data_IF_426594419335
#
_entry.id   IF_426594419335
#
_cell.length_a   1.000
_cell.length_b   1.000
_cell.length_c   1.000
_cell.angle_alpha   90.00
_cell.angle_beta   90.00
_cell.angle_gamma   90.00
#
_symmetry.space_group_name_H-M   'P 1'
#
loop_
_entity.id
_entity.type
_entity.pdbx_description
1 polymer ?
#
# COMPACT_ATOMS: atom_id res chain seq x y z
N UNK A 1 6.30 12.75 17.11
CA UNK A 1 6.13 12.03 17.82
C UNK A 1 6.22 10.50 17.44
N UNK A 2 7.78 10.34 17.27
CA UNK A 2 8.11 8.71 16.89
C UNK A 2 6.89 7.78 17.24
N UNK A 3 6.81 7.23 15.89
CA UNK A 3 5.38 6.02 16.38
C UNK A 3 6.45 4.80 17.07
N UNK A 4 5.93 4.34 17.81
CA UNK A 4 6.17 3.53 19.45
C UNK A 4 6.26 2.05 18.90
N UNK A 5 7.44 1.45 19.57
CA UNK A 5 7.41 -0.27 19.40
C UNK A 5 6.22 -0.56 20.00
N UNK A 6 5.15 -0.88 18.91
CA UNK A 6 4.45 -2.00 19.09
C UNK A 6 3.16 -1.49 17.94
N UNK A 7 3.04 -0.53 16.82
CA UNK A 7 2.19 -0.32 16.08
C UNK A 7 2.54 -0.38 14.87
N UNK A 8 4.09 -1.31 14.65
CA UNK A 8 4.47 -1.45 13.24
C UNK A 8 4.92 -3.19 13.15
N UNK A 9 4.49 -3.81 12.40
CA UNK A 9 5.10 -5.17 12.37
C UNK A 9 5.93 -5.46 10.42
N UNK A 10 7.01 -5.75 10.51
CA UNK A 10 7.54 -5.51 9.43
C UNK A 10 8.00 -7.35 9.17
N UNK A 11 8.52 -7.29 7.70
CA UNK A 11 8.83 -7.93 7.30
C UNK A 11 9.70 -8.18 5.96
N UNK A 12 10.95 -7.88 6.07
CA UNK A 12 12.17 -7.29 4.66
C UNK A 12 12.86 -8.83 4.15
N UNK A 13 13.19 -8.54 2.87
CA UNK A 13 14.30 -9.35 2.72
C UNK A 13 15.55 -9.66 2.96
N UNK A 14 15.22 -11.24 3.74
CA UNK A 14 16.89 -11.34 4.74
C UNK A 14 17.92 -11.24 4.20
N UNK A 15 19.27 -10.15 4.43
CA UNK A 15 19.84 -10.10 3.85
C UNK A 15 20.73 -11.18 4.78
N UNK A 16 21.18 -12.43 4.36
CA UNK A 16 22.46 -13.19 5.33
C UNK A 16 23.39 -12.51 5.76
N UNK A 17 23.88 -12.09 6.91
CA UNK A 17 25.04 -12.09 8.00
C UNK A 17 24.71 -12.40 8.96
N UNK A 18 25.84 -12.99 9.61
CA UNK A 18 26.36 -14.11 11.02
C UNK A 18 24.91 -13.85 11.89
N UNK A 19 25.08 -15.10 11.87
CA UNK A 19 24.80 -15.51 13.57
C UNK A 19 26.06 -14.74 14.51
N UNK A 20 25.59 -14.93 15.85
CA UNK A 20 26.28 -14.73 17.21
C UNK A 20 25.73 -14.83 18.61
N UNK A 21 25.97 -15.81 19.08
CA UNK A 21 25.07 -16.81 20.02
C UNK A 21 24.62 -15.94 21.06
N UNK A 22 24.26 -15.56 21.81
CA UNK A 22 24.14 -15.50 23.67
C UNK A 22 23.46 -16.55 24.52
N UNK A 23 23.94 -17.71 25.50
CA UNK A 23 23.76 -18.84 26.02
C UNK A 23 22.72 -18.07 26.83
N UNK A 24 21.73 -19.52 27.01
CA UNK A 24 20.57 -19.75 27.92
C UNK A 24 21.11 -19.71 29.34
N UNK A 25 20.20 -19.40 30.66
CA UNK A 25 19.40 -20.50 31.36
C UNK A 25 19.08 -19.54 32.62
N UNK A 26 17.72 -20.27 33.92
CA UNK A 26 17.08 -20.66 33.77
C UNK A 26 15.98 -20.21 34.53
N UNK A 27 14.68 -20.80 34.62
CA UNK A 27 13.50 -20.02 35.97
C UNK A 27 12.46 -21.20 35.55
N UNK A 28 12.22 -21.69 36.80
CA UNK A 28 10.58 -22.62 36.43
C UNK A 28 9.35 -22.01 36.84
N UNK A 29 8.35 -22.62 36.64
CA UNK A 29 7.15 -22.50 37.38
C UNK A 29 5.64 -22.06 36.26
N UNK A 30 4.38 -23.35 36.05
CA UNK A 30 3.46 -23.67 35.68
C UNK A 30 3.04 -23.13 37.31
N UNK A 31 1.64 -23.11 37.53
CA UNK A 31 0.69 -24.17 38.03
C UNK A 31 -0.65 -23.94 36.80
N UNK A 32 -1.55 -25.10 36.97
CA UNK A 32 -2.51 -25.23 36.49
C UNK A 32 -3.94 -24.25 36.99
N UNK A 33 -5.07 -24.28 36.32
CA UNK A 33 -6.25 -24.96 36.77
C UNK A 33 -7.45 -23.11 36.14
N UNK A 34 -8.81 -24.05 35.85
CA UNK A 34 -9.74 -24.07 36.04
C UNK A 34 -10.50 -22.74 34.97
N UNK A 35 -11.30 -23.17 34.22
CA UNK A 35 -12.47 -22.24 33.29
C UNK A 35 -13.21 -21.45 34.13
N UNK A 36 -13.29 -20.41 33.27
CA UNK A 36 -14.68 -19.47 33.39
C UNK A 36 -15.72 -18.90 32.04
N UNK A 37 -17.08 -19.44 32.08
CA UNK A 37 -17.31 -18.89 30.80
C UNK A 37 -18.08 -17.55 31.03
N UNK A 38 -17.52 -16.32 30.24
CA UNK A 38 -17.48 -15.23 30.27
C UNK A 38 -18.92 -15.11 28.88
N UNK A 39 -19.89 -14.90 29.77
CA UNK A 39 -20.81 -13.95 29.08
C UNK A 39 -20.50 -12.85 28.12
N UNK A 40 -20.62 -12.88 26.72
CA UNK A 40 -20.39 -11.59 25.94
C UNK A 40 -21.20 -10.51 25.97
N UNK A 41 -21.78 -9.25 27.14
CA UNK A 41 -22.51 -8.59 26.52
C UNK A 41 -21.78 -7.41 25.25
N UNK A 42 -22.61 -6.94 24.49
CA UNK A 42 -22.27 -5.87 23.57
C UNK A 42 -22.61 -4.66 24.66
N UNK A 43 -21.26 -3.91 24.23
CA UNK A 43 -21.05 -2.50 24.82
C UNK A 43 -21.71 -2.06 23.47
N UNK A 44 -22.12 -0.72 24.12
CA UNK A 44 -22.93 0.27 23.68
C UNK A 44 -22.62 0.45 22.26
N UNK A 45 -23.41 1.29 21.64
CA UNK A 45 -22.73 1.90 20.23
C UNK A 45 -22.51 3.27 20.47
N UNK A 46 -21.22 3.09 19.75
CA UNK A 46 -20.76 4.31 19.70
C UNK A 46 -21.56 5.33 19.10
N UNK A 47 -21.21 6.90 19.10
CA UNK A 47 -21.53 7.88 18.15
C UNK A 47 -21.69 7.78 16.31
N UNK A 48 -20.67 6.99 16.11
CA UNK A 48 -20.63 6.98 14.74
C UNK A 48 -21.76 5.83 13.95
N UNK A 49 -22.03 4.84 14.74
CA UNK A 49 -22.40 3.93 14.34
C UNK A 49 -24.27 4.69 14.09
N UNK A 50 -24.65 5.92 14.67
CA UNK A 50 -25.77 6.50 14.35
C UNK A 50 -25.96 6.92 13.24
N UNK A 51 -25.22 7.80 12.48
CA UNK A 51 -24.85 7.86 10.97
C UNK A 51 -25.80 7.48 9.76
N UNK A 52 -25.28 6.25 9.84
CA UNK A 52 -25.65 5.08 8.80
C UNK A 52 -27.25 5.28 8.29
N UNK A 53 -27.91 5.78 9.40
CA UNK A 53 -29.50 5.59 9.31
C UNK A 53 -30.46 6.30 8.41
N UNK A 54 -29.57 7.91 8.22
CA UNK A 54 -30.42 9.38 7.82
C UNK A 54 -29.92 9.75 6.42
N UNK A 55 -30.18 8.59 5.48
CA UNK A 55 -29.58 9.49 4.34
C UNK A 55 -30.42 8.62 3.14
N UNK A 56 -31.45 8.88 3.07
CA UNK A 56 -32.71 8.45 2.53
C UNK A 56 -33.56 9.85 1.91
N UNK A 57 -33.25 10.08 1.11
CA UNK A 57 -34.58 11.21 0.42
C UNK A 57 -33.76 12.39 -0.29
N UNK A 58 -34.17 11.91 -1.90
CA UNK A 58 -34.53 13.27 -2.61
C UNK A 58 -34.34 12.88 -4.29
N UNK A 59 -35.08 13.38 -5.01
CA UNK A 59 -35.18 13.07 -6.58
C UNK A 59 -34.61 14.17 -7.85
N UNK A 60 -34.32 13.56 -8.76
CA UNK A 60 -33.49 14.16 -9.82
C UNK A 60 -33.99 15.50 -10.86
N UNK A 61 -33.19 16.20 -11.66
CA UNK A 61 -33.69 17.01 -12.78
C UNK A 61 -31.93 16.95 -13.23
N UNK A 62 -31.26 17.26 -14.49
CA UNK A 62 -32.12 17.28 -16.03
C UNK A 62 -31.01 17.20 -16.98
N UNK A 63 -31.31 16.67 -18.02
CA UNK A 63 -30.31 16.69 -19.13
C UNK A 63 -29.93 18.00 -19.90
N UNK A 64 -28.76 18.05 -20.34
CA UNK A 64 -28.85 19.00 -21.51
C UNK A 64 -27.49 18.34 -22.69
N UNK A 65 -27.35 18.10 -23.63
CA UNK A 65 -26.32 18.05 -24.26
C UNK A 65 -26.18 18.97 -25.74
N UNK A 66 -25.61 19.01 -26.71
CA UNK A 66 -24.30 19.59 -27.02
C UNK A 66 -24.28 20.49 -27.94
N UNK A 67 -23.02 21.81 -28.18
CA UNK A 67 -22.75 22.70 -29.47
C UNK A 67 -21.23 22.62 -29.97
N UNK A 68 -21.11 22.13 -31.16
CA UNK A 68 -19.72 22.15 -31.77
C UNK A 68 -19.18 23.65 -32.53
N UNK A 69 -18.25 23.31 -33.24
CA UNK A 69 -17.10 24.38 -34.11
C UNK A 69 -16.66 25.57 -33.55
N UNK A 70 -15.32 25.83 -34.16
CA UNK A 70 -14.57 24.93 -35.40
C UNK A 70 -13.53 25.77 -35.36
N UNK A 71 -12.61 25.25 -36.59
CA UNK A 71 -11.46 25.82 -36.81
C UNK A 71 -10.16 25.97 -36.98
N UNK A 72 -9.01 26.01 -37.33
CA UNK A 72 -8.29 26.53 -37.61
C UNK A 72 -6.88 26.03 -38.00
N UNK A 73 -6.27 25.62 -39.20
CA UNK A 73 -5.09 25.20 -40.30
C UNK A 73 -3.89 25.33 -39.71
N UNK A 74 -2.83 24.39 -39.68
CA UNK A 74 -1.42 24.10 -40.44
C UNK A 74 -0.67 25.22 -40.97
N UNK A 75 0.72 24.87 -41.39
CA UNK A 75 1.50 23.47 -40.88
C UNK A 75 3.12 23.88 -41.19
N UNK A 76 3.76 22.72 -40.65
CA UNK A 76 5.26 23.51 -40.78
C UNK A 76 6.61 22.48 -40.36
N UNK A 77 6.56 21.00 -41.43
CA UNK A 77 8.63 20.94 -41.55
C UNK A 77 8.97 20.10 -40.65
N UNK A 78 9.42 18.95 -41.17
CA UNK A 78 10.45 17.44 -40.25
C UNK A 78 11.61 18.47 -40.65
N UNK A 79 12.94 18.11 -39.79
CA UNK A 79 14.01 17.44 -39.95
C UNK A 79 14.22 16.88 -38.57
N UNK A 80 14.90 15.25 -39.94
CA UNK A 80 16.03 14.44 -39.10
C UNK A 80 17.49 14.99 -39.18
N UNK A 81 18.08 14.83 -38.45
CA UNK A 81 19.65 14.28 -38.76
C UNK A 81 20.28 14.52 -37.38
N UNK A 82 21.29 13.22 -37.06
CA UNK A 82 22.71 12.71 -36.92
C UNK A 82 23.04 12.81 -35.22
N UNK A 83 23.01 11.73 -34.99
CA UNK A 83 23.86 10.90 -33.83
C UNK A 83 25.29 12.00 -34.13
N UNK A 84 26.28 12.42 -33.78
CA UNK A 84 27.64 12.08 -33.68
C UNK A 84 28.10 12.49 -32.12
N UNK A 85 29.07 11.26 -32.02
CA UNK A 85 29.47 11.11 -30.47
C UNK A 85 30.29 12.05 -30.63
N UNK A 86 30.48 12.32 -28.83
CA UNK A 86 31.68 13.63 -28.39
C UNK A 86 32.56 12.67 -28.30
N UNK A 87 34.37 12.80 -28.23
CA UNK A 87 35.09 12.14 -27.71
C UNK A 87 35.34 12.51 -26.07
N UNK A 88 35.42 11.48 -25.43
CA UNK A 88 36.07 11.13 -23.96
C UNK A 88 37.71 12.09 -23.74
N UNK A 89 37.51 12.85 -23.27
CA UNK A 89 38.53 13.50 -22.37
C UNK A 89 39.91 12.64 -22.02
N UNK A 90 40.96 12.98 -21.84
CA UNK A 90 42.29 12.13 -21.42
C UNK A 90 42.31 11.85 -19.88
N UNK A 91 42.73 11.06 -19.30
CA UNK A 91 41.92 10.67 -17.96
C UNK A 91 43.39 11.40 -17.29
N UNK A 92 42.96 11.81 -16.23
CA UNK A 92 43.60 13.02 -15.52
C UNK A 92 44.90 12.12 -14.42
N UNK A 93 46.14 12.90 -14.23
CA UNK A 93 46.97 12.12 -13.50
C UNK A 93 46.93 12.33 -12.52
N UNK A 94 46.89 11.13 -11.49
CA UNK A 94 46.10 11.20 -10.15
C UNK A 94 45.36 10.21 -9.29
N UNK A 95 45.71 8.68 -9.40
CA UNK A 95 44.78 8.08 -8.99
C UNK A 95 45.46 7.44 -7.72
N UNK A 96 44.51 7.56 -6.40
CA UNK A 96 45.41 6.89 -5.43
C UNK A 96 45.92 5.45 -5.83
N UNK A 97 46.84 4.88 -5.15
CA UNK A 97 47.97 4.17 -5.22
C UNK A 97 47.11 2.80 -4.46
N UNK A 98 46.64 2.00 -4.86
CA UNK A 98 45.94 0.70 -4.49
C UNK A 98 47.03 -0.26 -4.10
N UNK A 99 46.96 -1.52 -3.30
CA UNK A 99 47.84 -2.13 -2.45
C UNK A 99 48.17 -3.46 -3.66
N UNK A 100 49.06 -2.85 -3.90
CA UNK A 100 49.31 -4.36 -5.30
C UNK A 100 49.70 -5.83 -3.92
N UNK A 101 48.75 -6.85 -5.10
CA UNK A 101 49.41 -8.44 -4.16
C UNK A 101 51.35 -8.41 -4.33
N UNK A 102 51.20 -9.95 -3.80
CA UNK A 102 52.88 -10.10 -3.81
C UNK A 102 53.34 -10.60 -5.44
N UNK A 103 52.43 -10.53 -6.02
CA UNK A 103 53.00 -10.28 -7.54
C UNK A 103 52.96 -9.72 -8.42
N UNK A 104 52.83 -8.39 -7.98
CA UNK A 104 52.53 -7.27 -8.54
C UNK A 104 51.23 -6.91 -9.66
N UNK A 105 50.66 -7.36 -8.99
CA UNK A 105 48.98 -7.56 -9.95
C UNK A 105 47.86 -6.33 -9.01
N UNK A 106 47.29 -5.28 -9.37
CA UNK A 106 46.30 -4.27 -9.27
C UNK A 106 45.28 -5.39 -8.65
N UNK A 107 44.84 -5.33 -7.20
CA UNK A 107 43.66 -5.80 -6.82
C UNK A 107 42.86 -5.34 -6.92
N UNK A 108 42.03 -5.46 -7.78
CA UNK A 108 40.49 -4.92 -8.66
C UNK A 108 39.49 -5.89 -7.37
N UNK A 109 38.62 -5.30 -6.95
CA UNK A 109 37.61 -5.45 -6.12
C UNK A 109 36.78 -6.13 -7.52
N UNK A 110 36.45 -7.34 -7.49
CA UNK A 110 35.14 -7.79 -8.79
C UNK A 110 34.28 -6.96 -8.68
N UNK A 111 34.02 -6.76 -10.43
CA UNK A 111 32.89 -5.56 -10.48
C UNK A 111 31.72 -5.50 -10.00
N UNK A 112 31.36 -5.48 -8.87
CA UNK A 112 29.73 -5.28 -8.30
C UNK A 112 28.68 -5.66 -9.54
N UNK A 113 27.95 -6.51 -9.91
CA UNK A 113 26.89 -6.86 -10.57
C UNK A 113 26.80 -5.47 -10.92
N UNK A 114 26.97 -5.32 -12.56
CA UNK A 114 25.99 -4.19 -12.98
C UNK A 114 24.34 -4.41 -13.36
N UNK A 115 23.94 -4.25 -11.89
CA UNK A 115 22.09 -3.96 -11.99
C UNK A 115 22.20 -4.16 -10.66
N UNK A 116 21.65 -2.65 -9.77
CA UNK A 116 20.60 -2.98 -8.75
C UNK A 116 19.14 -3.77 -9.45
N UNK A 117 19.07 -4.49 -8.15
CA UNK A 117 17.81 -5.82 -8.72
C UNK A 117 16.84 -3.80 -8.43
N UNK A 118 16.26 -4.20 -9.75
CA UNK A 118 15.01 -3.42 -9.96
C UNK A 118 14.34 -2.97 -8.57
N UNK A 119 14.25 -2.05 -8.06
CA UNK A 119 13.58 -1.53 -6.72
C UNK A 119 12.07 -1.79 -6.63
N UNK A 120 11.72 -3.10 -6.39
CA UNK A 120 10.25 -3.16 -6.32
C UNK A 120 9.59 -2.01 -5.12
N UNK A 121 8.39 -1.49 -5.69
CA UNK A 121 8.14 -0.53 -4.94
C UNK A 121 7.99 -1.25 -3.17
N UNK A 122 7.82 -0.79 -2.57
CA UNK A 122 7.73 -0.77 -0.54
C UNK A 122 6.09 -1.27 -1.04
N UNK A 123 5.80 -2.42 0.19
CA UNK A 123 4.18 -2.20 0.63
C UNK A 123 3.76 -2.09 1.80
N UNK A 124 2.75 -1.22 1.52
CA UNK A 124 1.83 -1.07 3.60
C UNK A 124 0.67 -1.13 3.16
N UNK A 125 0.48 -2.11 4.31
CA UNK A 125 -1.08 -2.56 4.62
C UNK A 125 -1.46 -1.55 5.56
N UNK A 126 -2.68 -1.32 5.75
CA UNK A 126 -3.53 -1.13 6.57
C UNK A 126 -4.74 -1.89 7.01
N UNK A 127 -5.33 -2.17 8.29
CA UNK A 127 -6.36 -3.09 8.62
C UNK A 127 -7.90 -2.28 8.65
N UNK A 128 -8.52 -3.64 8.57
CA UNK A 128 -9.91 -2.92 8.59
C UNK A 128 -10.42 -2.92 10.46
N UNK A 129 -11.53 -2.58 10.45
CA UNK A 129 -12.31 -2.10 11.85
C UNK A 129 -11.68 -3.35 12.87
N UNK A 130 -12.28 -4.38 12.46
CA UNK A 130 -12.05 -5.73 13.37
C UNK A 130 -10.60 -6.27 13.52
N UNK A 131 -9.82 -5.95 12.90
CA UNK A 131 -8.27 -6.30 12.63
C UNK A 131 -7.39 -5.60 12.95
N UNK A 132 -6.35 -5.98 13.21
CA UNK A 132 -4.62 -5.39 13.32
C UNK A 132 -3.39 -5.51 12.42
N UNK A 133 -2.24 -4.90 12.62
CA UNK A 133 -1.20 -4.79 11.54
C UNK A 133 -0.78 -6.65 11.84
N UNK A 134 -0.87 -6.88 12.82
CA UNK A 134 -0.63 -8.66 13.43
C UNK A 134 -1.63 -9.51 12.59
N UNK A 135 -2.85 -9.04 12.07
CA UNK A 135 -3.79 -9.93 11.23
C UNK A 135 -2.74 -10.61 9.95
N UNK A 136 -2.24 -9.68 9.50
CA UNK A 136 -1.33 -9.39 8.25
C UNK A 136 -0.08 -10.58 8.66
N UNK A 137 0.76 -10.29 9.57
CA UNK A 137 1.49 -11.26 10.12
C UNK A 137 1.57 -12.73 10.51
N UNK A 138 0.12 -13.28 10.96
CA UNK A 138 -0.43 -14.19 11.13
C UNK A 138 -0.93 -15.16 10.04
N UNK A 139 -1.38 -14.58 9.07
CA UNK A 139 -2.05 -14.80 7.51
C UNK A 139 -0.57 -14.88 6.84
N UNK A 140 0.66 -14.97 7.04
CA UNK A 140 2.03 -14.95 6.46
C UNK A 140 1.71 -13.95 5.54
N UNK A 141 1.14 -13.37 4.95
CA UNK A 141 1.26 -12.51 4.19
C UNK A 141 2.81 -11.68 4.00
N UNK A 142 2.79 -10.94 4.80
CA UNK A 142 3.94 -10.08 5.22
C UNK A 142 5.66 -10.88 4.94
N UNK A 143 5.61 -12.78 5.44
CA UNK A 143 6.55 -13.25 5.03
C UNK A 143 6.81 -13.48 3.62
N UNK A 144 5.64 -14.00 3.06
CA UNK A 144 5.11 -14.17 1.71
C UNK A 144 6.16 -12.97 0.70
N UNK A 145 5.31 -12.39 0.90
CA UNK A 145 6.07 -10.73 0.17
C UNK A 145 7.70 -10.57 0.04
N UNK A 146 8.09 -10.76 1.34
CA UNK A 146 9.54 -10.75 1.92
C UNK A 146 10.22 -11.92 1.15
N UNK A 147 9.58 -13.25 0.89
CA UNK A 147 10.22 -14.54 0.26
C UNK A 147 10.34 -13.91 -1.50
N UNK A 148 9.34 -12.86 -1.88
CA UNK A 148 9.05 -12.21 -3.37
C UNK A 148 10.04 -11.08 -3.11
N UNK A 149 10.72 -11.08 -2.28
CA UNK A 149 11.89 -9.95 -2.49
C UNK A 149 11.27 -8.33 -2.48
N UNK A 150 9.52 -8.00 -1.48
CA UNK A 150 9.19 -6.87 -1.43
C UNK A 150 9.32 -6.74 0.18
N UNK A 151 9.45 -5.20 0.20
CA UNK A 151 9.45 -5.26 1.60
C UNK A 151 8.03 -4.98 2.16
N UNK A 152 7.77 -5.46 2.97
CA UNK A 152 6.31 -5.24 3.47
C UNK A 152 6.08 -4.80 5.15
N UNK A 153 5.19 -4.10 4.98
CA UNK A 153 4.83 -3.47 6.41
C UNK A 153 3.42 -2.90 6.67
N UNK A 154 3.01 -3.69 7.65
CA UNK A 154 1.90 -3.45 7.87
C UNK A 154 1.79 -2.41 9.22
N UNK A 155 0.54 -1.49 9.81
CA UNK A 155 0.67 -0.63 10.62
C UNK A 155 -0.77 -0.51 11.41
N UNK A 156 -0.67 -0.03 12.45
CA UNK A 156 -2.00 -0.03 13.34
C UNK A 156 -2.31 1.27 13.20
N UNK A 157 -4.01 1.42 12.63
CA UNK A 157 -4.74 2.59 12.25
C UNK A 157 -4.80 3.54 14.14
N UNK A 158 -4.76 4.75 13.98
CA UNK A 158 -5.60 5.61 15.35
C UNK A 158 -6.52 5.43 15.50
N UNK A 159 -7.23 5.13 16.42
CA UNK A 159 -8.69 5.48 16.69
C UNK A 159 -9.03 5.06 17.79
N UNK A 160 -7.49 4.29 19.14
CA UNK A 160 -7.76 3.60 20.21
C UNK A 160 -7.43 4.08 21.27
N UNK A 161 -6.78 5.35 21.54
CA UNK A 161 -6.32 6.62 21.90
C UNK A 161 -6.77 7.93 21.71
N UNK A 162 -7.11 8.62 22.61
CA UNK A 162 -7.94 10.18 21.73
C UNK A 162 -7.06 10.82 21.29
N UNK A 163 -6.02 10.98 21.74
CA UNK A 163 -5.14 11.96 21.02
C UNK A 163 -4.86 12.12 19.29
N UNK A 164 -4.60 10.25 19.55
CA UNK A 164 -4.93 10.30 17.85
C UNK A 164 -5.85 10.39 17.26
N UNK A 165 -6.98 10.29 17.60
CA UNK A 165 -8.25 9.80 17.51
C UNK A 165 -8.85 11.42 17.10
N UNK A 166 -8.35 12.56 17.17
CA UNK A 166 -8.42 13.86 16.95
C UNK A 166 -7.88 14.53 15.86
N UNK A 167 -6.45 14.26 15.44
CA UNK A 167 -5.67 14.30 14.51
C UNK A 167 -6.53 13.69 13.40
N UNK A 168 -6.97 12.73 13.19
CA UNK A 168 -7.68 11.61 12.30
C UNK A 168 -9.28 11.65 12.23
N UNK A 169 -9.46 12.77 12.82
CA UNK A 169 -11.40 12.95 12.80
C UNK A 169 -11.59 13.64 11.17
N UNK A 170 -10.52 14.37 10.70
CA UNK A 170 -10.56 14.95 9.25
C UNK A 170 -10.27 14.34 7.95
N UNK A 171 -10.51 14.74 6.70
CA UNK A 171 -10.06 13.69 5.41
C UNK A 171 -8.55 14.24 6.07
N UNK A 172 -7.82 15.58 5.91
CA UNK A 172 -7.03 16.48 5.71
C UNK A 172 -6.00 15.90 6.49
N UNK A 173 -6.58 15.40 8.18
CA UNK A 173 -5.71 15.09 9.16
C UNK A 173 -5.32 13.28 9.04
N UNK A 174 -6.32 12.72 8.29
CA UNK A 174 -5.91 11.44 7.94
C UNK A 174 -5.06 11.21 6.48
N UNK A 175 -5.17 12.42 5.79
CA UNK A 175 -3.89 12.27 4.82
C UNK A 175 -2.52 12.22 5.33
N UNK A 176 -2.48 13.57 5.72
CA UNK A 176 -1.25 13.68 6.98
C UNK A 176 -0.36 13.02 7.68
N UNK A 177 -1.55 11.93 8.43
CA UNK A 177 -1.40 10.99 9.09
C UNK A 177 -0.28 9.71 7.87
N UNK A 178 -0.71 9.18 6.86
CA UNK A 178 -0.24 8.64 6.11
C UNK A 178 0.82 9.46 5.41
N UNK A 179 0.44 10.43 4.99
CA UNK A 179 1.91 11.05 4.80
C UNK A 179 3.30 10.93 5.67
N UNK A 180 2.71 11.26 6.79
CA UNK A 180 3.82 11.16 8.20
C UNK A 180 4.53 10.17 8.22
N UNK A 181 3.27 8.93 8.37
CA UNK A 181 3.97 7.48 8.10
C UNK A 181 5.11 7.09 7.13
N UNK A 182 4.39 7.80 5.69
CA UNK A 182 5.56 6.88 4.55
C UNK A 182 7.16 7.53 4.56
N UNK A 183 6.67 8.87 5.48
CA UNK A 183 8.16 9.54 5.88
C UNK A 183 8.53 8.77 7.09
N UNK A 184 8.50 8.78 7.90
CA UNK A 184 8.85 7.56 9.13
C UNK A 184 9.52 6.36 8.63
N UNK A 185 8.36 5.80 7.67
CA UNK A 185 8.80 4.42 7.42
C UNK A 185 10.22 4.68 6.16
N UNK A 186 10.27 5.64 5.43
CA UNK A 186 11.23 6.00 4.73
C UNK A 186 11.07 5.34 3.29
N UNK A 187 9.32 5.43 3.08
CA UNK A 187 8.64 4.50 2.13
C UNK A 187 8.99 5.59 0.72
N UNK A 188 8.92 5.36 -0.25
CA UNK A 188 9.28 5.97 -1.69
C UNK A 188 8.30 5.84 -2.56
N UNK A 189 6.68 6.35 -2.95
CA UNK A 189 5.73 5.37 -4.09
C UNK A 189 5.50 4.38 -3.15
N UNK A 190 5.50 4.13 -2.11
CA UNK A 190 4.99 2.45 -1.79
C UNK A 190 3.62 2.02 -2.45
N UNK A 191 3.02 0.78 -2.46
CA UNK A 191 2.17 0.21 -3.12
C UNK A 191 0.71 0.29 -1.42
N UNK A 192 -0.26 0.90 -2.00
CA UNK A 192 -0.85 0.90 -0.17
C UNK A 192 -2.26 -0.14 -0.50
N UNK A 193 -1.91 -0.90 0.56
CA UNK A 193 -2.94 -2.10 0.84
C UNK A 193 -4.59 -1.89 1.44
N UNK A 194 -5.23 -1.81 1.40
CA UNK A 194 -6.50 -1.06 2.38
C UNK A 194 -7.51 -1.38 2.42
N UNK A 195 -8.12 -2.55 3.01
CA UNK A 195 -9.10 -3.28 3.78
C UNK A 195 -10.50 -2.36 4.59
N UNK A 196 -11.92 -2.17 4.11
CA UNK A 196 -12.76 -1.81 4.75
C UNK A 196 -12.36 -0.58 4.95
N UNK A 197 -12.58 -0.26 6.37
CA UNK A 197 -12.63 0.84 7.34
C UNK A 197 -11.04 1.76 6.92
N UNK A 198 -10.11 0.94 6.58
CA UNK A 198 -9.29 1.65 6.07
C UNK A 198 -8.86 2.61 5.22
N UNK A 199 -10.65 2.36 4.00
CA UNK A 199 -11.06 3.23 3.11
C UNK A 199 -11.10 4.60 3.44
N UNK A 200 -11.45 4.79 4.92
CA UNK A 200 -11.72 6.23 5.26
C UNK A 200 -10.26 7.12 5.39
N UNK A 201 -8.88 6.03 5.60
CA UNK A 201 -7.69 6.64 5.26
C UNK A 201 -7.38 6.87 4.07
N UNK A 202 -7.72 5.60 3.05
CA UNK A 202 -6.55 5.22 1.90
C UNK A 202 -7.31 6.55 0.83
N UNK A 203 -8.61 6.36 0.84
CA UNK A 203 -9.51 7.10 -0.30
C UNK A 203 -9.12 8.67 -0.31
N UNK A 204 -9.11 9.30 0.84
CA UNK A 204 -8.58 10.73 1.18
C UNK A 204 -7.16 11.30 0.42
N UNK A 205 -6.33 10.01 0.77
CA UNK A 205 -5.18 9.89 0.19
C UNK A 205 -4.80 9.64 -0.45
N UNK A 206 -5.35 8.70 -1.74
CA UNK A 206 -5.34 8.78 -3.14
C UNK A 206 -5.61 9.68 -4.00
N UNK A 207 -6.66 10.31 -3.32
CA UNK A 207 -7.53 11.46 -4.24
C UNK A 207 -6.50 12.99 -4.01
N UNK A 208 -6.16 12.93 -3.02
CA UNK A 208 -4.79 14.22 -2.72
C UNK A 208 -3.45 14.18 -2.70
N UNK A 209 -3.17 12.99 -3.49
CA UNK A 209 -1.68 12.46 -3.37
C UNK A 209 -1.62 11.18 -3.77
N UNK A 210 -2.21 10.73 -4.83
CA UNK A 210 -2.14 9.47 -5.87
C UNK A 210 -0.55 9.51 -6.46
N UNK A 211 -0.27 9.92 -6.59
CA UNK A 211 1.24 10.29 -7.61
C UNK A 211 2.35 9.68 -6.17
N UNK A 212 2.05 9.94 -4.73
CA UNK A 212 3.05 9.22 -4.07
C UNK A 212 2.67 7.81 -3.54
N UNK A 213 2.06 7.20 -4.24
CA UNK A 213 1.47 5.72 -4.34
C UNK A 213 2.26 5.18 -6.27
N UNK A 214 2.98 3.70 -5.73
CA UNK A 214 2.96 2.62 -6.93
C UNK A 214 2.25 2.41 -7.21
N UNK A 215 0.76 2.39 -6.72
CA UNK A 215 -0.46 1.04 -6.56
C UNK A 215 -1.31 1.46 -5.22
N UNK A 216 -2.58 1.04 -5.63
CA UNK A 216 -3.50 0.94 -4.82
C UNK A 216 -3.95 -0.45 -4.62
N UNK A 217 -4.42 -0.78 -3.38
CA UNK A 217 -5.24 -2.15 -3.65
C UNK A 217 -6.57 -2.01 -2.61
N UNK A 218 -7.41 -1.38 -2.85
CA UNK A 218 -8.73 -1.37 -1.61
C UNK A 218 -9.59 -2.53 -1.78
N UNK A 219 -9.67 -3.24 -0.56
CA UNK A 219 -10.00 -4.65 -0.67
C UNK A 219 -12.04 -3.80 0.07
N UNK A 220 -12.91 -3.90 -0.90
CA UNK A 220 -14.00 -4.14 -0.36
C UNK A 220 -14.28 -2.79 0.98
N UNK A 221 -13.45 -1.28 0.59
CA UNK A 221 -13.34 -0.43 1.70
C UNK A 221 -14.48 0.77 1.70
N UNK A 222 -15.01 1.39 2.90
CA UNK A 222 -15.82 2.14 2.96
C UNK A 222 -15.40 3.48 2.77
N UNK A 223 -16.62 4.65 2.20
CA UNK A 223 -16.33 5.65 2.18
C UNK A 223 -16.10 5.70 0.03
N UNK A 224 -15.99 4.94 -0.18
CA UNK A 224 -16.18 5.17 -1.75
C UNK A 224 -16.96 5.84 -2.65
N UNK A 225 -18.28 5.84 -1.41
CA UNK A 225 -19.05 7.12 -1.96
C UNK A 225 -19.14 7.96 -1.80
N UNK A 226 -18.72 8.69 -1.03
CA UNK A 226 -18.00 10.17 -0.26
C UNK A 226 -17.73 11.14 -1.55
N UNK A 227 -17.16 10.35 -2.68
CA UNK A 227 -16.52 11.16 -3.73
C UNK A 227 -17.06 10.92 -5.30
N UNK A 228 -17.25 11.94 -6.05
CA UNK A 228 -17.79 12.12 -7.17
C UNK A 228 -16.84 11.03 -7.87
N UNK A 229 -17.49 10.68 -9.23
CA UNK A 229 -16.74 9.97 -10.33
C UNK A 229 -15.20 10.91 -11.04
N UNK A 230 -15.93 12.13 -10.92
CA UNK A 230 -14.91 13.25 -11.81
C UNK A 230 -13.22 13.03 -10.49
N UNK A 231 -13.43 13.00 -9.05
CA UNK A 231 -12.63 12.52 -8.56
C UNK A 231 -11.55 11.89 -9.03
N UNK A 232 -12.22 10.39 -8.91
CA UNK A 232 -11.23 9.20 -9.35
C UNK A 232 -11.33 9.08 -10.74
N UNK A 233 -11.33 9.78 -11.94
CA UNK A 233 -11.14 10.43 -13.38
C UNK A 233 -9.61 10.87 -12.95
N UNK A 234 -9.76 11.68 -11.96
CA UNK A 234 -7.80 12.54 -12.01
C UNK A 234 -7.08 11.57 -11.83
N UNK A 235 -6.76 10.11 -11.01
CA UNK A 235 -6.34 9.44 -9.87
C UNK A 235 -5.61 8.62 -11.09
N UNK A 236 -4.00 8.99 -11.21
CA UNK A 236 -3.59 7.92 -12.20
C UNK A 236 -2.73 6.77 -11.52
N UNK A 237 -2.73 6.39 -10.42
CA UNK A 237 -2.42 5.79 -9.63
C UNK A 237 -3.22 4.27 -10.03
N UNK A 238 -1.90 2.88 -10.38
CA UNK A 238 -2.00 1.82 -10.72
C UNK A 238 -3.63 1.17 -9.52
N UNK A 239 -4.53 0.56 -9.81
CA UNK A 239 -5.60 0.45 -9.09
C UNK A 239 -5.84 -1.39 -9.21
N UNK A 240 -5.70 -2.07 -8.33
CA UNK A 240 -6.49 -3.29 -8.51
C UNK A 240 -7.93 -3.44 -7.15
N UNK A 241 -8.69 -3.52 -7.68
CA UNK A 241 -10.08 -3.22 -6.96
C UNK A 241 -10.37 -4.99 -6.41
N UNK A 242 -10.27 -5.15 -4.96
CA UNK A 242 -10.41 -6.69 -4.56
C UNK A 242 -11.79 -7.03 -3.58
N UNK A 243 -11.95 -7.84 -3.83
CA UNK A 243 -13.31 -8.11 -3.21
C UNK A 243 -13.93 -9.51 -2.91
N UNK A 244 -14.78 -10.51 -2.31
CA UNK A 244 -15.07 -11.34 -2.40
C UNK A 244 -16.50 -11.91 -3.25
N UNK A 245 -16.72 -12.73 -3.83
CA UNK A 245 -17.79 -12.54 -4.30
C UNK A 245 -19.26 -13.02 -3.42
N UNK A 246 -18.86 -13.38 -1.87
CA UNK A 246 -20.21 -13.46 -1.09
C UNK A 246 -20.18 -12.23 -0.72
N UNK A 247 -19.45 -10.84 -0.59
CA UNK A 247 -19.87 -9.62 -0.10
C UNK A 247 -20.66 -9.02 -1.08
N UNK A 248 -21.76 -8.87 -0.88
CA UNK A 248 -22.98 -8.39 -1.42
C UNK A 248 -23.04 -7.15 -1.29
N UNK A 249 -22.46 -6.39 -0.36
CA UNK A 249 -22.68 -5.18 0.05
C UNK A 249 -21.35 -4.39 -0.12
N UNK A 250 -20.36 -4.24 0.29
CA UNK A 250 -19.03 -3.07 0.32
C UNK A 250 -18.42 -3.31 -1.02
N UNK A 251 -18.10 -5.07 -1.59
CA UNK A 251 -17.65 -5.07 -2.87
C UNK A 251 -18.00 -4.57 -4.23
N UNK A 252 -19.51 -4.79 -4.27
CA UNK A 252 -19.77 -4.40 -5.64
C UNK A 252 -20.35 -2.71 -5.46
N UNK A 253 -20.32 -2.55 -3.72
CA UNK A 253 -20.46 -0.20 -3.90
C UNK A 253 -19.11 -0.08 -4.14
N UNK A 254 -18.15 -0.58 -3.67
CA UNK A 254 -16.47 -0.34 -3.76
C UNK A 254 -16.47 -0.13 -5.29
N UNK A 255 -16.67 -1.57 -6.28
CA UNK A 255 -16.55 -1.41 -7.44
C UNK A 255 -17.44 -0.53 -8.58
N UNK A 256 -18.27 -0.03 -7.91
CA UNK A 256 -19.54 0.61 -8.08
C UNK A 256 -18.86 2.39 -8.61
N UNK A 257 -18.32 2.43 -7.72
CA UNK A 257 -17.60 3.64 -7.41
C UNK A 257 -16.11 3.93 -8.22
N UNK A 258 -14.94 3.02 -7.94
CA UNK A 258 -13.52 2.68 -8.01
C UNK A 258 -13.77 2.47 -9.66
N UNK A 259 -14.33 2.05 -10.09
CA UNK A 259 -14.29 1.57 -11.78
C UNK A 259 -14.34 2.48 -12.13
N UNK A 260 -14.47 4.03 -12.02
CA UNK A 260 -14.11 5.68 -12.78
C UNK A 260 -12.48 5.31 -12.71
N UNK A 261 -11.77 5.14 -11.87
CA UNK A 261 -10.47 5.00 -12.06
C UNK A 261 -9.56 4.84 -13.09
N UNK A 262 -8.87 5.58 -13.78
CA UNK A 262 -8.88 4.86 -15.04
C UNK A 262 -7.38 3.91 -15.54
N UNK A 263 -7.03 3.67 -14.49
CA UNK A 263 -6.11 2.38 -14.30
C UNK A 263 -6.17 1.11 -13.43
N UNK A 264 -7.58 1.07 -13.04
CA UNK A 264 -8.11 -0.15 -12.61
C UNK A 264 -8.11 -0.92 -12.73
N UNK A 265 -7.83 -2.28 -12.37
CA UNK A 265 -8.37 -3.94 -12.36
C UNK A 265 -9.32 -4.37 -11.18
N UNK A 266 -9.98 -5.52 -11.71
CA UNK A 266 -10.26 -5.63 -10.93
C UNK A 266 -10.39 -7.12 -10.89
N UNK A 267 -10.31 -7.87 -9.48
CA UNK A 267 -10.24 -8.94 -8.73
C UNK A 267 -11.47 -9.46 -8.00
N UNK A 268 -12.01 -10.53 -8.09
CA UNK A 268 -13.47 -10.93 -7.73
C UNK A 268 -12.73 -12.21 -7.39
N UNK A 269 -12.66 -12.78 -5.72
CA UNK A 269 -11.91 -13.93 -5.22
C UNK A 269 -13.42 -14.40 -4.60
N UNK A 270 -13.32 -15.83 -5.62
CA UNK A 270 -14.56 -16.98 -5.21
C UNK A 270 -14.92 -17.44 -4.34
N UNK A 271 -16.13 -17.16 -3.59
CA UNK A 271 -16.58 -18.20 -2.59
C UNK A 271 -15.93 -17.29 -1.35
N UNK A 272 -16.08 -16.41 -1.12
CA UNK A 272 -15.31 -15.56 -0.28
C UNK A 272 -16.27 -14.36 -0.31
N UNK A 273 -15.91 -13.80 1.77
CA UNK A 273 -16.99 -12.40 2.23
C UNK A 273 -16.41 -11.80 1.85
N UNK A 274 -16.82 -10.77 2.97
CA UNK A 274 -16.01 -9.21 3.16
C UNK A 274 -14.60 -8.95 3.59
N UNK A 275 -14.06 -9.86 4.32
CA UNK A 275 -12.59 -10.22 4.66
C UNK A 275 -12.05 -11.19 3.79
N UNK A 276 -12.45 -11.01 2.72
CA UNK A 276 -11.76 -12.76 1.58
C UNK A 276 -10.55 -12.56 1.61
N UNK A 277 -9.12 -12.10 2.21
CA UNK A 277 -7.98 -12.15 2.37
C UNK A 277 -7.82 -13.03 3.31
N UNK A 278 -8.92 -13.19 4.73
CA UNK A 278 -8.66 -14.24 5.43
C UNK A 278 -9.73 -15.62 5.04
N UNK A 279 -10.62 -15.50 4.15
CA UNK A 279 -11.18 -16.76 3.80
C UNK A 279 -10.53 -17.48 3.02
N UNK A 280 -9.99 -16.26 1.80
CA UNK A 280 -9.20 -17.27 0.63
C UNK A 280 -7.82 -16.83 0.60
N UNK A 281 -6.69 -17.25 1.33
CA UNK A 281 -5.93 -15.90 1.52
C UNK A 281 -4.84 -16.62 0.36
N UNK A 282 -4.80 -18.00 -0.37
CA UNK A 282 -4.04 -17.89 -1.54
C UNK A 282 -4.49 -17.32 -2.54
N UNK A 283 -5.93 -17.07 -2.64
CA UNK A 283 -6.45 -16.90 -4.23
C UNK A 283 -5.98 -15.07 -4.15
N UNK A 284 -6.19 -14.33 -2.62
CA UNK A 284 -6.10 -13.12 -2.46
C UNK A 284 -4.16 -12.97 -2.64
N UNK A 285 -3.41 -13.05 -2.18
CA UNK A 285 -2.19 -13.72 -2.35
C UNK A 285 -2.11 -13.54 -3.78
N UNK A 286 -2.07 -14.40 -4.34
CA UNK A 286 -2.73 -14.44 -6.05
C UNK A 286 -2.58 -13.51 -6.41
N UNK A 287 -3.65 -12.72 -6.46
CA UNK A 287 -4.11 -11.61 -7.16
C UNK A 287 -3.33 -10.59 -6.69
N UNK A 288 -2.94 -10.44 -5.58
CA UNK A 288 -1.95 -9.58 -4.74
C UNK A 288 -0.43 -9.46 -5.34
N UNK A 289 0.19 -10.64 -5.59
CA UNK A 289 1.41 -10.81 -6.64
C UNK A 289 1.13 -10.73 -8.04
N UNK A 290 0.20 -11.15 -8.34
CA UNK A 290 0.20 -10.38 -9.83
C UNK A 290 -0.13 -9.11 -10.26
N UNK A 291 -0.69 -8.40 -9.23
CA UNK A 291 -0.64 -7.00 -9.42
C UNK A 291 0.35 -6.27 -9.14
N UNK A 292 1.28 -6.88 -8.19
CA UNK A 292 2.47 -6.17 -7.80
C UNK A 292 3.76 -6.72 -8.37
N UNK A 293 3.53 -7.35 -9.74
CA UNK A 293 4.38 -7.88 -10.79
C UNK A 293 4.54 -7.22 -11.55
N UNK A 294 3.25 -6.35 -11.99
CA UNK A 294 2.88 -5.71 -12.74
C UNK A 294 3.60 -4.05 -12.78
N UNK A 295 3.75 -3.77 -11.45
CA UNK A 295 4.17 -2.34 -11.25
C UNK A 295 6.02 -2.62 -11.19
N UNK A 296 5.99 -2.32 -12.57
CA UNK A 296 8.27 -2.27 -13.12
C UNK A 296 8.17 -0.42 -12.66
#
# INVERSE_FOLDING_TARGET
>A
MPLRDGLITTAGPRHRASETAFRKAPGAGSPTGAGATASFERPSPEPWETEVALSHSLPPHGRETPAQQDAGCHPGTMNQSSCMGSPRPPPRSGAPSWPLDVCGHGIFPEPLPTCLPRCRPDVLFLHGQAFTSRTWEALGTLALLAGEGYRAVAIDLPGRTMALSEMVATAQGRVAFLDRVLQELGMRRPVLVSPSMSGRFALPFLLAQGDHLAGFVPIAPVGTKDYAAERYRQVQTPTLILYGDRDTSLGPQALQSLRHLPRHHVAVVPDAGHACYLDKPKDFHQALLGFLNQLK
#
